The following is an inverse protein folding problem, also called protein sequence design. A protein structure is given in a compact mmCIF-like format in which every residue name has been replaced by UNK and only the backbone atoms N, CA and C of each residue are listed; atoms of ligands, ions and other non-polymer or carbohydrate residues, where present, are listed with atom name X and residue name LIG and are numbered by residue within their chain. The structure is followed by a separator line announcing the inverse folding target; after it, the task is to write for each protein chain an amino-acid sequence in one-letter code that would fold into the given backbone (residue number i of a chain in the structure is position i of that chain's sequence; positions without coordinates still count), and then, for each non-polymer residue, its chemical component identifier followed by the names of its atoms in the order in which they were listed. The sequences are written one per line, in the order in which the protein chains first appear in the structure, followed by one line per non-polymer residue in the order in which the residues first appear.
data_IF_986255098375
#
_entry.id   IF_986255098375
#
_cell.length_a   1.000
_cell.length_b   1.000
_cell.length_c   1.000
_cell.angle_alpha   90.00
_cell.angle_beta   90.00
_cell.angle_gamma   90.00
#
_symmetry.space_group_name_H-M   'P 1'
#
loop_
_entity.id
_entity.type
_entity.pdbx_description
1 polymer ?
#
# COMPACT_ATOMS: atom_id res chain seq x y z
N UNK A 1 -29.37 30.26 0.97
CA UNK A 1 -30.02 30.31 2.37
C UNK A 1 -28.93 30.53 3.56
N UNK A 2 -27.37 29.82 3.75
CA UNK A 2 -26.92 30.81 4.63
C UNK A 2 -26.41 31.91 4.59
N UNK A 3 -25.89 32.23 2.98
CA UNK A 3 -25.55 34.23 2.73
C UNK A 3 -26.62 34.86 3.03
N UNK A 4 -27.85 34.52 2.74
CA UNK A 4 -28.85 35.67 3.17
C UNK A 4 -28.83 35.61 4.37
N UNK A 5 -28.30 34.80 5.31
CA UNK A 5 -28.27 34.96 7.07
C UNK A 5 -27.03 35.51 7.20
N UNK A 6 -26.52 35.54 6.53
CA UNK A 6 -24.40 36.38 6.82
C UNK A 6 -25.19 37.52 6.88
N UNK A 7 -25.64 38.28 5.40
CA UNK A 7 -25.77 39.49 5.11
C UNK A 7 -26.87 40.20 5.75
N UNK A 8 -27.81 39.33 6.27
CA UNK A 8 -28.95 40.00 7.63
C UNK A 8 -28.67 40.16 8.90
N UNK A 9 -27.03 39.42 9.03
CA UNK A 9 -25.96 39.52 10.36
C UNK A 9 -25.86 40.83 10.48
N UNK A 10 -24.80 40.99 8.94
CA UNK A 10 -24.25 42.39 8.84
C UNK A 10 -24.94 44.01 8.69
N UNK A 11 -26.05 43.55 8.11
CA UNK A 11 -27.44 44.26 8.28
C UNK A 11 -27.23 45.06 9.54
N UNK A 12 -27.55 43.93 10.63
CA UNK A 12 -27.95 44.62 11.75
C UNK A 12 -26.70 45.30 12.47
N UNK A 13 -25.36 44.72 12.29
CA UNK A 13 -24.32 45.76 12.62
C UNK A 13 -24.44 46.87 12.02
N UNK A 14 -24.80 46.85 11.03
CA UNK A 14 -24.61 48.44 10.10
C UNK A 14 -25.26 49.35 10.83
N UNK A 15 -26.82 49.02 11.49
CA UNK A 15 -27.81 49.40 11.73
C UNK A 15 -28.33 48.84 13.23
N UNK A 16 -27.50 49.33 13.88
CA UNK A 16 -27.57 49.48 15.74
C UNK A 16 -28.99 49.95 16.07
N UNK A 17 -29.90 48.70 16.40
CA UNK A 17 -31.59 49.16 16.56
C UNK A 17 -32.09 48.44 15.87
N UNK A 18 -31.93 48.22 14.37
CA UNK A 18 -33.04 47.33 13.77
C UNK A 18 -33.77 45.58 14.55
N UNK A 19 -35.17 46.07 14.44
CA UNK A 19 -35.70 44.94 14.92
C UNK A 19 -35.43 43.41 14.40
N UNK A 20 -34.96 42.85 14.82
CA UNK A 20 -34.73 41.02 14.46
C UNK A 20 -35.72 40.64 13.55
N UNK A 21 -37.12 40.75 13.89
CA UNK A 21 -38.11 40.47 13.12
C UNK A 21 -38.16 40.96 12.09
N UNK A 22 -38.27 42.23 11.45
CA UNK A 22 -38.35 42.81 10.21
C UNK A 22 -37.10 42.38 9.86
N UNK A 23 -35.76 42.16 10.24
CA UNK A 23 -35.16 42.14 9.06
C UNK A 23 -35.16 40.38 8.97
N UNK A 24 -35.27 39.85 9.66
CA UNK A 24 -35.72 38.40 9.47
C UNK A 24 -36.85 38.45 7.87
N UNK A 25 -37.63 38.93 8.22
CA UNK A 25 -39.19 39.26 7.10
C UNK A 25 -38.34 39.55 5.47
N UNK A 26 -38.07 40.99 5.90
CA UNK A 26 -37.11 41.36 4.77
C UNK A 26 -36.37 40.20 3.72
N UNK A 27 -35.14 39.85 4.67
CA UNK A 27 -34.51 38.80 4.24
C UNK A 27 -35.06 37.40 3.78
N UNK A 28 -36.32 37.40 4.30
CA UNK A 28 -37.03 35.54 4.13
C UNK A 28 -36.37 34.85 4.37
N UNK A 29 -35.88 34.85 5.84
CA UNK A 29 -35.22 33.88 6.57
C UNK A 29 -36.22 34.08 8.23
N UNK A 30 -36.18 32.62 8.62
CA UNK A 30 -36.52 32.15 10.03
C UNK A 30 -36.31 33.32 10.89
N UNK A 31 -36.59 34.20 11.97
CA UNK A 31 -36.58 35.00 13.09
C UNK A 31 -35.66 34.12 13.60
N UNK A 32 -35.43 32.48 14.45
CA UNK A 32 -34.90 32.06 15.03
C UNK A 32 -33.74 31.62 14.65
N UNK A 33 -33.20 31.70 12.97
CA UNK A 33 -32.08 31.44 12.35
C UNK A 33 -30.98 33.04 12.86
N UNK A 34 -31.80 33.80 11.71
CA UNK A 34 -30.75 34.94 12.19
C UNK A 34 -30.34 35.43 13.79
N UNK A 35 -31.59 35.04 15.12
CA UNK A 35 -31.12 35.06 16.04
C UNK A 35 -30.24 34.04 16.98
N UNK A 36 -29.76 33.16 16.48
CA UNK A 36 -29.00 32.26 17.12
C UNK A 36 -27.71 32.20 16.14
N UNK A 37 -27.38 33.21 14.75
CA UNK A 37 -26.00 33.94 14.41
C UNK A 37 -25.58 35.11 14.72
N UNK A 38 -27.12 36.04 15.64
CA UNK A 38 -25.98 36.96 16.29
C UNK A 38 -25.77 36.51 17.77
N UNK A 39 -26.22 35.57 18.28
CA UNK A 39 -25.93 34.97 19.76
C UNK A 39 -24.34 33.74 19.44
N UNK A 40 -24.10 33.75 17.84
CA UNK A 40 -22.86 33.44 17.73
C UNK A 40 -23.01 31.87 17.60
N UNK A 41 -24.37 31.58 17.36
CA UNK A 41 -24.15 30.35 17.03
C UNK A 41 -23.57 30.31 15.41
N UNK A 42 -22.65 29.12 15.10
CA UNK A 42 -22.34 28.58 13.62
C UNK A 42 -23.08 27.80 13.40
N UNK A 43 -23.10 27.65 11.70
CA UNK A 43 -23.72 26.42 11.46
C UNK A 43 -23.60 24.92 11.62
N UNK A 44 -24.33 24.05 11.33
CA UNK A 44 -24.17 22.70 11.79
C UNK A 44 -22.67 22.43 9.91
N UNK A 45 -23.10 22.94 9.18
CA UNK A 45 -22.66 22.58 7.81
C UNK A 45 -21.21 23.25 8.27
N UNK A 46 -19.75 22.37 8.10
CA UNK A 46 -18.87 22.78 8.38
C UNK A 46 -18.08 22.49 9.96
N UNK A 47 -19.00 22.49 10.51
CA UNK A 47 -18.63 22.19 11.95
C UNK A 47 -17.75 20.32 12.19
N UNK A 48 -16.70 20.40 12.60
CA UNK A 48 -15.91 19.36 12.96
C UNK A 48 -16.68 18.23 13.77
N UNK A 49 -17.23 16.59 13.64
CA UNK A 49 -17.59 16.08 14.37
C UNK A 49 -16.89 16.36 15.87
N UNK A 50 -18.24 16.50 16.78
CA UNK A 50 -17.43 17.31 18.33
C UNK A 50 -16.79 15.70 18.83
N UNK A 51 -16.98 14.48 18.15
CA UNK A 51 -16.17 13.14 18.59
C UNK A 51 -15.37 12.27 17.71
N UNK A 52 -14.62 13.09 16.90
CA UNK A 52 -13.72 12.82 16.56
C UNK A 52 -12.46 11.92 17.28
N UNK A 53 -12.33 10.54 16.98
CA UNK A 53 -11.47 9.51 17.83
C UNK A 53 -9.90 9.97 17.85
N UNK A 54 -9.72 10.73 16.19
CA UNK A 54 -8.58 11.01 15.91
C UNK A 54 -8.39 12.48 15.98
N UNK A 55 -7.13 13.10 16.43
CA UNK A 55 -6.74 14.41 15.96
C UNK A 55 -6.25 14.81 14.39
N UNK A 56 -6.56 16.26 14.43
CA UNK A 56 -6.20 16.24 13.40
C UNK A 56 -5.28 15.65 12.07
N UNK A 57 -3.67 16.24 13.09
CA UNK A 57 -2.51 15.32 12.07
C UNK A 57 -2.90 14.06 12.20
N UNK A 58 -2.98 13.19 13.00
CA UNK A 58 -3.35 11.55 12.57
C UNK A 58 -4.19 11.44 11.70
N UNK A 59 -5.35 12.31 11.70
CA UNK A 59 -6.53 11.84 10.80
C UNK A 59 -6.10 12.44 9.00
N UNK A 60 -5.36 13.28 9.26
CA UNK A 60 -4.55 13.71 7.82
C UNK A 60 -3.05 12.35 7.58
N UNK A 61 -2.40 12.59 8.44
CA UNK A 61 -1.57 10.96 8.08
C UNK A 61 -1.93 10.01 7.36
N UNK A 62 -3.36 9.09 7.83
CA UNK A 62 -3.98 8.49 7.48
C UNK A 62 -4.43 8.69 6.16
N UNK A 63 -5.14 10.08 5.75
CA UNK A 63 -5.45 9.74 4.59
C UNK A 63 -4.32 10.11 3.40
N UNK A 64 -3.13 10.67 4.16
CA UNK A 64 -1.77 10.52 2.73
C UNK A 64 -1.46 8.47 2.60
N UNK A 65 -1.41 8.14 4.13
CA UNK A 65 -1.29 6.56 3.59
C UNK A 65 -2.30 5.64 2.89
N UNK A 66 -3.43 6.08 3.27
CA UNK A 66 -4.61 5.87 1.63
C UNK A 66 -4.04 6.04 0.56
N UNK A 67 -3.77 7.33 0.51
CA UNK A 67 -3.22 8.13 -0.86
C UNK A 67 -2.29 7.36 -1.52
N UNK A 68 -1.10 7.08 -0.59
CA UNK A 68 0.13 6.44 -1.43
C UNK A 68 -0.21 4.92 -1.38
N UNK A 69 -0.58 4.01 -0.85
CA UNK A 69 -1.81 3.10 -1.11
C UNK A 69 -2.28 2.95 -2.22
N UNK A 70 -3.40 4.06 -2.80
CA UNK A 70 -4.18 3.88 -4.53
C UNK A 70 -3.15 4.33 -5.22
N UNK A 71 -1.72 5.08 -5.01
CA UNK A 71 -0.75 5.44 -5.58
C UNK A 71 0.44 4.14 -6.27
N UNK A 72 0.08 3.32 -5.56
CA UNK A 72 0.81 2.22 -5.64
C UNK A 72 -0.17 0.91 -6.08
N UNK A 73 -1.22 1.47 -6.58
CA UNK A 73 -2.30 0.32 -6.95
C UNK A 73 -2.36 -0.93 -6.08
N UNK A 74 -2.91 -0.46 -4.98
CA UNK A 74 -2.52 -1.60 -3.76
C UNK A 74 -4.39 -1.32 -3.16
N UNK A 75 -4.61 -2.31 -3.25
CA UNK A 75 -6.84 -2.22 -3.08
C UNK A 75 -7.01 -1.98 -1.66
N UNK A 76 -6.95 -0.69 -1.33
CA UNK A 76 -7.31 0.05 0.11
C UNK A 76 -8.55 -0.54 0.69
N UNK A 77 -8.86 -1.73 1.41
CA UNK A 77 -9.70 -2.31 2.22
C UNK A 77 -10.12 -1.31 3.25
N UNK A 78 -11.67 -1.42 3.49
CA UNK A 78 -12.02 -0.48 5.02
C UNK A 78 -11.71 -1.17 5.94
N UNK A 79 -11.66 -2.35 5.97
CA UNK A 79 -10.25 -3.67 7.19
C UNK A 79 -9.07 -2.57 7.25
N UNK A 80 -8.12 -2.30 6.63
CA UNK A 80 -6.92 -1.70 6.32
C UNK A 80 -7.20 -0.54 7.15
N UNK A 81 -8.39 0.47 6.90
CA UNK A 81 -8.23 1.61 7.08
C UNK A 81 -8.52 1.54 8.65
N UNK A 82 -9.59 0.53 9.27
CA UNK A 82 -10.02 0.34 10.65
C UNK A 82 -8.56 0.08 11.53
N UNK A 83 -7.79 -1.43 10.91
CA UNK A 83 -6.52 -1.55 11.87
C UNK A 83 -5.26 -0.38 11.70
N UNK A 84 -5.54 -0.17 10.48
CA UNK A 84 -4.12 1.82 10.73
C UNK A 84 -4.33 2.52 11.81
N UNK A 85 -5.92 2.77 11.92
CA UNK A 85 -6.41 3.89 13.09
C UNK A 85 -6.22 3.21 14.48
N UNK A 86 -6.74 2.07 15.06
CA UNK A 86 -6.57 0.98 15.69
C UNK A 86 -5.32 1.08 15.90
N UNK A 87 -4.15 1.09 14.91
CA UNK A 87 -2.47 0.90 15.67
C UNK A 87 -2.41 2.61 15.93
N UNK A 88 -2.81 3.33 15.39
CA UNK A 88 -2.53 4.94 16.14
C UNK A 88 -2.96 4.85 17.28
N UNK A 89 -4.08 4.82 17.92
CA UNK A 89 -4.78 4.80 18.52
C UNK A 89 -4.03 4.04 19.60
N UNK A 90 -3.64 2.93 19.46
CA UNK A 90 -2.94 1.96 20.32
C UNK A 90 -1.37 2.76 20.82
N UNK A 91 -0.81 2.99 19.63
CA UNK A 91 0.83 3.62 19.85
C UNK A 91 0.24 4.55 20.94
N UNK A 92 -0.54 5.56 20.98
CA UNK A 92 -1.14 7.13 21.55
C UNK A 92 -1.54 6.89 22.89
N UNK A 93 -2.06 5.97 23.27
CA UNK A 93 -2.15 4.82 24.84
C UNK A 93 -1.41 4.49 25.02
N UNK A 94 -0.14 4.06 25.00
CA UNK A 94 1.00 3.59 25.71
C UNK A 94 0.72 1.86 25.86
N UNK A 95 1.51 1.22 26.54
CA UNK A 95 1.60 -0.20 26.98
C UNK A 95 -0.12 -0.59 28.40
N UNK A 96 0.21 0.42 28.72
CA UNK A 96 -1.29 0.25 29.99
C UNK A 96 -2.34 0.63 29.05
N UNK A 97 -2.73 0.83 27.83
CA UNK A 97 -3.75 1.80 27.00
C UNK A 97 -5.21 0.59 26.54
N UNK A 98 -5.80 0.31 27.87
CA UNK A 98 -7.16 -0.27 28.31
C UNK A 98 -7.79 -0.47 26.77
N UNK A 99 -8.63 -1.64 26.85
CA UNK A 99 -9.59 -1.77 25.17
C UNK A 99 -10.68 -0.87 24.56
N UNK A 100 -10.51 0.06 25.34
CA UNK A 100 -11.87 1.55 24.67
C UNK A 100 -11.23 2.17 23.66
N UNK A 101 -10.23 1.95 22.87
CA UNK A 101 -9.95 2.57 21.83
C UNK A 101 -10.43 1.88 20.56
N UNK A 102 -10.89 1.06 20.67
CA UNK A 102 -11.19 -0.19 19.11
C UNK A 102 -12.67 1.02 18.35
N UNK A 103 -12.53 1.40 17.56
CA UNK A 103 -12.91 2.47 16.48
C UNK A 103 -14.51 1.26 16.48
N UNK A 104 -15.34 1.94 16.04
CA UNK A 104 -16.78 1.32 16.22
C UNK A 104 -16.93 1.09 14.70
N UNK A 105 -17.69 0.08 14.35
CA UNK A 105 -17.94 -0.87 13.02
C UNK A 105 -18.70 0.84 11.52
N UNK A 106 -18.85 1.35 12.23
CA UNK A 106 -19.32 2.73 11.29
C UNK A 106 -18.63 3.94 10.96
N UNK A 107 -17.45 3.57 12.06
CA UNK A 107 -16.63 4.74 12.11
C UNK A 107 -15.81 4.91 10.44
N UNK A 108 -15.49 3.70 10.08
CA UNK A 108 -14.64 3.44 9.11
C UNK A 108 -15.43 4.43 7.87
N UNK A 109 -16.82 3.94 7.63
CA UNK A 109 -17.67 4.24 6.59
C UNK A 109 -17.92 5.70 6.65
N UNK A 110 -18.09 6.39 7.97
CA UNK A 110 -18.54 8.07 8.20
C UNK A 110 -17.14 8.54 7.96
N UNK A 111 -15.87 7.94 8.08
CA UNK A 111 -14.45 8.73 7.99
C UNK A 111 -14.34 8.81 6.36
N UNK A 112 -14.27 7.13 5.48
CA UNK A 112 -14.51 7.70 4.10
C UNK A 112 -15.60 8.55 3.22
N UNK A 113 -16.54 8.29 3.94
CA UNK A 113 -17.39 9.42 3.34
C UNK A 113 -17.20 10.85 3.69
N UNK A 114 -16.71 11.46 4.70
CA UNK A 114 -16.07 12.30 4.77
C UNK A 114 -15.36 12.80 4.05
N UNK A 115 -14.43 12.23 3.99
CA UNK A 115 -12.71 12.43 3.12
C UNK A 115 -13.39 12.58 1.86
N UNK A 116 -14.67 11.59 1.06
CA UNK A 116 -14.64 11.50 -0.35
C UNK A 116 -13.68 10.71 -1.37
N UNK A 117 -14.02 9.39 -0.10
CA UNK A 117 -13.14 8.21 -0.54
C UNK A 117 -14.31 7.47 -0.55
N UNK A 118 -14.30 6.60 -2.33
CA UNK A 118 -15.48 5.91 -3.06
C UNK A 118 -14.57 4.59 -2.96
N UNK A 119 -15.69 3.42 -2.92
CA UNK A 119 -14.92 1.77 -3.05
C UNK A 119 -15.53 2.02 -4.69
N UNK A 120 -14.24 1.40 -4.96
CA UNK A 120 -14.17 1.33 -6.34
C UNK A 120 -14.15 -0.39 -6.83
N UNK A 121 -14.78 -0.54 -7.80
CA UNK A 121 -15.03 -2.02 -8.12
C UNK A 121 -13.58 -2.43 -8.67
N UNK A 122 -12.97 -3.54 -8.05
CA UNK A 122 -11.86 -4.09 -8.75
C UNK A 122 -12.37 -5.64 -9.43
N UNK A 123 -11.06 -5.36 -10.89
CA UNK A 123 -11.00 -6.95 -11.51
C UNK A 123 -10.62 -7.92 -10.59
N UNK A 124 -11.52 -9.37 -10.82
CA UNK A 124 -11.11 -10.40 -10.31
C UNK A 124 -9.39 -10.70 -10.86
N UNK A 125 -8.55 -11.45 -10.44
CA UNK A 125 -7.42 -11.59 -11.34
C UNK A 125 -8.12 -13.21 -12.07
N UNK A 126 -7.52 -13.25 -13.13
CA UNK A 126 -7.99 -13.87 -14.08
C UNK A 126 -7.66 -15.87 -13.51
N UNK A 127 -8.41 -16.67 -13.20
CA UNK A 127 -8.14 -17.90 -12.62
C UNK A 127 -7.15 -18.48 -13.13
N UNK A 128 -6.72 -18.39 -14.25
CA UNK A 128 -5.67 -19.17 -14.94
C UNK A 128 -3.92 -18.71 -14.04
N UNK A 129 -3.78 -17.00 -14.30
CA UNK A 129 -2.78 -16.82 -13.60
C UNK A 129 -3.03 -16.90 -11.85
N UNK A 130 -4.22 -17.13 -11.41
CA UNK A 130 -4.34 -17.10 -10.02
C UNK A 130 -4.12 -18.87 -9.52
N UNK A 131 -4.30 -19.65 -10.54
CA UNK A 131 -3.67 -20.94 -10.50
C UNK A 131 -2.22 -21.37 -10.53
N UNK A 132 -1.72 -20.46 -11.25
CA UNK A 132 -0.34 -19.97 -11.66
C UNK A 132 0.76 -19.69 -10.39
N UNK A 133 -0.09 -18.78 -9.61
CA UNK A 133 0.71 -18.17 -8.26
C UNK A 133 0.50 -19.34 -6.99
N UNK A 134 1.33 -20.72 -7.42
CA UNK A 134 1.73 -21.68 -6.37
C UNK A 134 2.44 -20.75 -5.41
N UNK A 135 2.42 -20.83 -3.99
CA UNK A 135 2.89 -20.82 -3.50
C UNK A 135 4.45 -21.67 -2.65
N UNK A 136 3.44 -22.86 -2.73
CA UNK A 136 4.17 -24.59 -2.74
C UNK A 136 5.39 -24.16 -3.39
N UNK A 137 5.47 -23.97 -5.09
CA UNK A 137 6.29 -23.97 -5.76
C UNK A 137 7.39 -23.15 -5.64
N UNK A 138 7.04 -22.07 -5.61
CA UNK A 138 7.91 -20.47 -5.12
C UNK A 138 8.62 -21.12 -4.13
N UNK A 139 8.13 -21.21 -2.84
CA UNK A 139 9.06 -22.05 -1.60
C UNK A 139 9.96 -23.14 -2.04
N UNK A 140 9.63 -24.42 -2.67
CA UNK A 140 10.62 -25.70 -2.78
C UNK A 140 10.86 -24.56 -3.87
N UNK A 141 11.20 -23.80 -4.93
CA UNK A 141 12.23 -23.74 -5.69
C UNK A 141 13.05 -22.66 -4.67
N UNK A 142 12.79 -21.75 -3.46
CA UNK A 142 14.01 -21.10 -3.27
C UNK A 142 14.63 -22.35 -2.06
N UNK A 143 14.48 -23.08 -1.77
CA UNK A 143 14.71 -24.03 -0.56
C UNK A 143 15.28 -24.86 -1.49
N UNK A 144 14.99 -25.63 -2.22
CA UNK A 144 16.02 -26.18 -3.81
C UNK A 144 17.53 -25.30 -3.49
N UNK A 145 17.43 -23.69 -4.39
CA UNK A 145 18.19 -22.83 -4.88
C UNK A 145 19.41 -22.49 -3.16
N UNK A 146 18.72 -22.65 -1.96
CA UNK A 146 19.49 -22.64 -0.95
C UNK A 146 20.31 -24.19 -0.63
N UNK A 147 19.63 -25.18 -0.76
CA UNK A 147 20.59 -26.33 -0.58
C UNK A 147 21.67 -26.23 -1.66
N UNK A 148 21.24 -25.66 -2.98
CA UNK A 148 22.63 -25.62 -3.69
C UNK A 148 23.70 -24.99 -3.32
N UNK A 149 23.37 -23.75 -2.71
CA UNK A 149 23.64 -22.70 -2.58
C UNK A 149 25.12 -23.07 -1.35
N UNK A 150 24.26 -23.48 -0.35
CA UNK A 150 24.62 -24.08 0.56
C UNK A 150 25.86 -25.30 0.16
N UNK A 151 25.10 -26.65 -0.75
CA UNK A 151 26.50 -27.10 -1.10
C UNK A 151 27.48 -26.63 -2.07
N UNK A 152 27.62 -26.10 -2.64
CA UNK A 152 28.54 -25.04 -3.25
C UNK A 152 29.72 -24.55 -2.20
N UNK A 153 29.20 -23.61 -1.20
CA UNK A 153 29.79 -23.14 -0.13
C UNK A 153 30.63 -24.12 0.92
N UNK A 154 30.08 -25.18 1.21
CA UNK A 154 30.41 -26.39 1.77
C UNK A 154 31.47 -27.19 0.93
N UNK A 155 31.30 -27.41 -0.35
CA UNK A 155 32.30 -28.14 -1.28
C UNK A 155 32.92 -26.70 -1.83
N UNK A 156 33.46 -25.64 -1.46
CA UNK A 156 34.22 -25.06 -1.99
C UNK A 156 35.48 -24.60 -1.17
N UNK A 157 35.06 -25.12 0.25
CA UNK A 157 36.04 -25.30 0.89
C UNK A 157 36.61 -26.82 1.23
N UNK A 158 36.15 -27.64 0.53
CA UNK A 158 36.97 -29.12 -0.04
C UNK A 158 37.83 -28.82 -1.34
N UNK A 159 38.26 -27.71 -1.67
CA UNK A 159 39.69 -27.79 -2.20
C UNK A 159 40.72 -28.27 -1.88
N UNK A 160 41.36 -29.22 -1.60
CA UNK A 160 42.93 -29.51 -1.48
C UNK A 160 43.70 -28.01 -1.80
N UNK A 161 44.33 -27.16 -1.21
CA UNK A 161 45.29 -26.51 -1.48
C UNK A 161 46.33 -27.20 -2.38
N UNK A 162 46.01 -27.14 -3.68
CA UNK A 162 47.00 -27.04 -4.33
C UNK A 162 47.60 -25.84 -4.44
N UNK A 163 48.88 -25.53 -4.11
CA UNK A 163 49.44 -24.56 -3.97
C UNK A 163 49.81 -23.83 -5.16
N UNK A 164 49.23 -22.38 -4.93
CA UNK A 164 49.41 -22.17 -6.27
C UNK A 164 50.91 -21.49 -6.33
N UNK A 165 51.48 -21.66 -6.65
CA UNK A 165 53.11 -21.50 -7.29
C UNK A 165 52.70 -20.56 -8.61
N UNK A 166 52.35 -19.28 -7.56
CA UNK A 166 52.77 -18.03 -8.44
C UNK A 166 54.12 -18.14 -9.97
N UNK A 167 54.40 -18.97 -10.53
CA UNK A 167 55.66 -18.81 -11.15
C UNK A 167 55.74 -17.04 -12.15
N UNK A 168 56.82 -16.63 -11.80
CA UNK A 168 56.64 -15.51 -12.24
C UNK A 168 57.15 -15.23 -14.20
N UNK A 169 55.98 -14.31 -14.58
CA UNK A 169 56.21 -14.37 -15.87
C UNK A 169 57.48 -13.78 -16.36
N UNK A 170 58.01 -14.74 -17.26
CA UNK A 170 59.05 -14.83 -18.38
C UNK A 170 59.39 -16.09 -18.48
N UNK A 171 59.09 -17.00 -19.46
CA UNK A 171 59.15 -17.26 -20.12
C UNK A 171 58.46 -18.01 -21.93
N UNK A 172 58.73 -17.47 -22.87
CA UNK A 172 58.08 -17.85 -23.78
C UNK A 172 58.64 -19.31 -24.52
N UNK A 173 57.62 -20.31 -24.62
CA UNK A 173 58.06 -21.51 -25.47
C UNK A 173 56.76 -22.21 -25.35
N UNK A 174 56.29 -22.54 -27.06
CA UNK A 174 55.71 -23.86 -27.50
C UNK A 174 55.10 -25.02 -26.81
N UNK A 175 54.02 -24.93 -27.57
CA UNK A 175 52.62 -26.18 -28.17
C UNK A 175 54.00 -27.49 -27.80
N UNK A 176 53.68 -28.24 -27.16
CA UNK A 176 53.49 -29.84 -27.82
C UNK A 176 52.76 -30.75 -26.64
N UNK A 177 52.00 -31.23 -27.21
CA UNK A 177 51.10 -32.61 -26.62
C UNK A 177 50.46 -32.85 -25.21
N UNK A 178 49.31 -32.83 -25.30
CA UNK A 178 48.41 -33.81 -24.98
C UNK A 178 47.32 -33.52 -25.76
N UNK A 179 47.33 -34.59 -26.76
CA UNK A 179 46.23 -35.32 -27.71
C UNK A 179 46.59 -36.94 -26.83
N UNK A 180 45.42 -37.24 -25.87
CA UNK A 180 45.35 -38.44 -25.89
C UNK A 180 44.10 -38.69 -25.10
N UNK A 181 43.22 -39.65 -25.09
CA UNK A 181 41.51 -40.57 -24.36
C UNK A 181 40.45 -39.12 -24.13
N UNK A 182 40.01 -38.54 -25.52
CA UNK A 182 38.58 -39.07 -25.93
C UNK A 182 37.83 -39.36 -26.61
N UNK A 183 38.72 -40.74 -27.29
CA UNK A 183 37.57 -41.18 -28.29
C UNK A 183 36.99 -42.44 -27.64
N UNK A 184 36.19 -42.99 -27.41
CA UNK A 184 35.66 -44.16 -26.83
C UNK A 184 34.13 -43.72 -25.88
N UNK A 185 33.38 -43.96 -27.16
CA UNK A 185 31.62 -44.22 -26.98
C UNK A 185 30.92 -43.38 -27.57
N UNK A 186 31.30 -43.30 -29.14
CA UNK A 186 29.99 -43.77 -30.24
C UNK A 186 29.03 -44.48 -30.30
N UNK A 187 27.86 -44.70 -29.48
CA UNK A 187 26.77 -45.64 -29.67
C UNK A 187 27.01 -46.36 -30.82
N UNK A 188 26.80 -47.66 -31.25
CA UNK A 188 26.67 -47.96 -32.18
C UNK A 188 25.04 -48.27 -32.72
N UNK A 189 24.77 -47.81 -33.87
CA UNK A 189 23.80 -47.99 -34.40
C UNK A 189 23.17 -48.41 -35.62
N UNK A 190 23.71 -50.07 -35.93
CA UNK A 190 23.65 -50.53 -36.96
C UNK A 190 22.37 -50.20 -37.85
N UNK A 191 22.71 -49.98 -39.28
CA UNK A 191 21.91 -50.39 -40.24
C UNK A 191 20.58 -50.28 -40.52
N UNK A 192 20.32 -49.39 -41.57
CA UNK A 192 19.40 -49.90 -42.39
C UNK A 192 19.44 -48.60 -43.36
N UNK A 193 20.16 -48.92 -44.66
CA UNK A 193 19.59 -48.84 -46.42
C UNK A 193 18.88 -47.92 -47.03
N UNK A 194 19.81 -47.50 -47.94
CA UNK A 194 19.39 -47.44 -49.51
C UNK A 194 18.07 -46.30 -49.53
N UNK A 195 19.41 -44.93 -50.01
CA UNK A 195 18.53 -43.79 -51.19
C UNK A 195 17.66 -44.52 -52.07
N UNK A 196 17.16 -43.79 -52.96
CA UNK A 196 17.16 -41.69 -52.96
C UNK A 196 15.56 -41.43 -53.47
N UNK A 197 15.94 -40.25 -53.84
CA UNK A 197 15.03 -38.81 -54.37
C UNK A 197 13.98 -39.45 -55.52
N UNK A 198 12.59 -39.24 -55.31
CA UNK A 198 11.95 -38.62 -56.38
C UNK A 198 10.98 -37.32 -55.46
#
# INVERSE_FOLDING_TARGET
MESRTREAVQYIRDVPGAKIASVAREFGIPRNRLRSRLQGHHPKAGRPAANLKLSRPEEAALCRYIDRLDNMNLAVRPGFVTDATNNILRERSGPSGQADFIIGSKWTSRFLKRHGYFKKLQKKLHAERQASEDLTRVTNYFQTLEKVVQDKVNNAFSMPLQTLVVRPADDWFTSQSYSQHVRSCKRNRHLATVFPSA
#
